data_IF_400169445439
#
_entry.id   IF_400169445439
#
_cell.length_a   1.000
_cell.length_b   1.000
_cell.length_c   1.000
_cell.angle_alpha   90.00
_cell.angle_beta   90.00
_cell.angle_gamma   90.00
#
_symmetry.space_group_name_H-M   'P 1'
#
loop_
_entity.id
_entity.type
_entity.pdbx_description
1 polymer ?
#
# COMPACT_ATOMS: atom_id res chain seq x y z
N UNK A 1 26.32 -14.38 10.10
CA UNK A 1 25.52 -13.91 9.87
C UNK A 1 25.77 -12.82 8.39
N UNK A 2 24.77 -13.12 7.37
CA UNK A 2 25.08 -12.33 6.38
C UNK A 2 24.45 -11.15 6.77
N UNK A 3 25.54 -9.51 6.33
CA UNK A 3 25.55 -8.63 6.56
C UNK A 3 24.06 -7.88 5.96
N UNK A 4 23.32 -7.81 6.07
CA UNK A 4 21.75 -7.66 4.99
C UNK A 4 22.20 -5.84 5.24
N UNK A 5 22.13 -5.66 3.85
CA UNK A 5 22.36 -4.15 3.72
C UNK A 5 20.63 -3.30 4.01
N UNK A 6 20.61 -3.05 5.28
CA UNK A 6 19.20 -2.45 5.24
C UNK A 6 18.05 -1.63 4.08
N UNK A 7 19.04 -0.65 3.65
CA UNK A 7 18.82 0.23 2.60
C UNK A 7 18.12 -0.65 1.43
N UNK A 8 18.85 -1.80 0.62
CA UNK A 8 18.82 -2.66 0.09
C UNK A 8 17.80 -3.68 0.29
N UNK A 9 17.63 -3.97 1.49
CA UNK A 9 15.99 -5.17 1.98
C UNK A 9 15.05 -3.68 1.82
N UNK A 10 14.82 -2.94 2.21
CA UNK A 10 13.84 -1.76 2.60
C UNK A 10 13.23 -1.37 1.00
N UNK A 11 14.72 -1.17 -0.10
CA UNK A 11 14.38 -0.58 -1.17
C UNK A 11 13.57 -1.96 -2.42
N UNK A 12 14.09 -3.51 -2.21
CA UNK A 12 13.43 -4.28 -2.46
C UNK A 12 12.12 -5.15 -2.19
N UNK A 13 11.84 -5.02 -1.09
CA UNK A 13 10.19 -4.56 -0.23
C UNK A 13 9.59 -3.03 -0.46
N UNK A 14 10.03 -2.00 -0.87
CA UNK A 14 9.72 -0.77 -1.62
C UNK A 14 9.08 -1.54 -3.09
N UNK A 15 10.19 -1.90 -3.77
CA UNK A 15 9.36 -1.66 -5.41
C UNK A 15 9.11 -3.46 -5.07
N UNK A 16 8.83 -4.38 -4.38
CA UNK A 16 8.11 -5.64 -4.75
C UNK A 16 6.50 -5.44 -4.40
N UNK A 17 6.35 -4.07 -3.85
CA UNK A 17 5.02 -4.17 -2.73
C UNK A 17 4.08 -2.78 -4.16
N UNK A 18 5.15 -2.48 -4.96
CA UNK A 18 4.92 -1.05 -5.59
C UNK A 18 4.26 -1.75 -6.71
N UNK A 19 5.48 -2.72 -7.49
CA UNK A 19 4.79 -3.49 -8.76
C UNK A 19 3.89 -4.49 -8.20
N UNK A 20 3.31 -4.98 -7.04
CA UNK A 20 2.21 -5.85 -6.52
C UNK A 20 1.04 -5.15 -6.63
N UNK A 21 0.90 -3.34 -6.34
CA UNK A 21 0.07 -2.97 -6.35
C UNK A 21 -0.58 -2.76 -7.78
N UNK A 22 0.58 -2.62 -8.75
CA UNK A 22 0.05 -2.45 -10.35
C UNK A 22 -0.86 -3.71 -10.79
N UNK A 23 -0.73 -4.96 -9.98
CA UNK A 23 -1.09 -6.07 -10.73
C UNK A 23 -2.69 -6.04 -10.60
N UNK A 24 -3.16 -5.03 -9.87
CA UNK A 24 -4.96 -5.07 -9.51
C UNK A 24 -5.44 -3.91 -10.65
N UNK A 25 -4.45 -3.37 -11.65
CA UNK A 25 -5.09 -2.63 -12.73
C UNK A 25 -6.39 -2.93 -13.39
N UNK A 26 -7.42 -1.79 -12.65
CA UNK A 26 -8.96 -1.99 -13.53
C UNK A 26 -9.46 -3.19 -13.38
N UNK A 27 -9.05 -4.12 -11.98
CA UNK A 27 -9.29 -5.50 -12.05
C UNK A 27 -9.02 -6.57 -13.12
N UNK A 28 -7.55 -6.10 -13.60
CA UNK A 28 -6.37 -7.34 -14.45
C UNK A 28 -6.55 -8.47 -14.22
N UNK A 29 -6.90 -8.69 -12.52
CA UNK A 29 -6.56 -9.79 -11.62
C UNK A 29 -7.44 -9.90 -10.73
N UNK A 30 -8.16 -10.73 -10.27
CA UNK A 30 -9.42 -10.67 -8.96
C UNK A 30 -8.49 -10.02 -7.66
N UNK A 31 -9.14 -9.21 -7.77
CA UNK A 31 -9.31 -7.71 -6.34
C UNK A 31 -8.74 -8.71 -4.84
N UNK A 32 -9.36 -10.03 -4.70
CA UNK A 32 -9.07 -11.09 -3.34
C UNK A 32 -7.77 -11.49 -3.57
N UNK A 33 -7.05 -11.99 -4.88
CA UNK A 33 -5.92 -12.12 -5.02
C UNK A 33 -4.78 -11.23 -4.83
N UNK A 34 -4.72 -9.95 -5.37
CA UNK A 34 -4.18 -8.69 -5.41
C UNK A 34 -4.36 -8.22 -3.67
N UNK A 35 -4.76 -8.42 -3.28
CA UNK A 35 -5.25 -8.59 -1.84
C UNK A 35 -5.01 -8.85 -1.03
N UNK A 36 -4.82 -10.26 -0.99
CA UNK A 36 -3.82 -11.07 -0.45
C UNK A 36 -2.35 -10.76 -0.56
N UNK A 37 -2.27 -10.66 -1.92
CA UNK A 37 -0.58 -10.35 -2.42
C UNK A 37 0.54 -9.37 -1.25
N UNK A 38 -0.98 -8.20 -1.53
CA UNK A 38 -0.75 -6.80 -0.97
C UNK A 38 -0.80 -7.27 0.70
N UNK A 39 -0.95 -7.63 1.46
CA UNK A 39 -1.38 -8.29 2.87
C UNK A 39 0.26 -9.03 3.37
N UNK A 40 0.27 -9.57 2.13
CA UNK A 40 1.80 -10.68 2.41
C UNK A 40 3.12 -9.96 2.59
N UNK A 41 3.53 -8.33 2.64
CA UNK A 41 3.65 -7.24 2.79
C UNK A 41 3.58 -7.00 4.34
N UNK A 42 2.97 -7.00 4.89
CA UNK A 42 2.34 -6.88 6.13
C UNK A 42 3.02 -7.58 7.22
N UNK A 43 3.74 -6.68 8.59
CA UNK A 43 3.38 -7.86 9.64
C UNK A 43 2.64 -7.72 10.26
N UNK A 44 2.82 -8.91 11.06
CA UNK A 44 1.94 -8.76 12.84
C UNK A 44 1.87 -7.86 13.37
N UNK A 45 0.43 -7.56 13.56
CA UNK A 45 -0.03 -6.10 14.33
C UNK A 45 0.71 -4.89 13.60
N UNK A 46 0.51 -5.19 12.43
CA UNK A 46 0.50 -3.76 11.03
C UNK A 46 -0.24 -2.80 11.71
N UNK A 47 0.11 -1.81 11.50
CA UNK A 47 -0.20 -0.35 12.03
C UNK A 47 -0.42 0.54 11.31
N UNK A 48 -1.90 1.23 10.54
CA UNK A 48 -2.34 1.93 9.78
C UNK A 48 -2.78 3.44 10.24
N UNK A 49 -2.32 4.05 9.49
CA UNK A 49 -2.46 5.60 10.42
C UNK A 49 -2.74 6.70 8.83
N UNK A 50 -4.44 7.36 9.26
CA UNK A 50 -4.84 8.08 7.94
C UNK A 50 -6.01 9.29 8.52
N UNK A 51 -5.48 10.40 8.40
CA UNK A 51 -6.24 11.46 8.73
C UNK A 51 -6.43 11.57 10.03
N UNK A 52 -5.63 11.08 11.25
CA UNK A 52 -6.04 11.34 12.83
C UNK A 52 -6.62 10.08 13.36
N UNK A 53 -7.40 8.57 12.07
CA UNK A 53 -7.12 7.47 12.25
C UNK A 53 -6.52 6.69 12.44
N UNK A 54 -6.50 5.51 13.52
CA UNK A 54 -5.61 4.88 13.70
C UNK A 54 -6.16 3.04 13.71
N UNK A 55 -5.70 2.11 12.78
CA UNK A 55 -5.75 1.17 12.75
C UNK A 55 -4.38 0.06 12.27
N UNK A 56 -4.76 -1.37 13.83
CA UNK A 56 -3.90 -1.65 13.88
C UNK A 56 -4.52 -3.57 13.26
N UNK A 57 -3.95 -3.95 12.36
CA UNK A 57 -4.30 -5.37 11.63
C UNK A 57 -3.66 -6.34 12.33
N UNK A 58 -4.44 -6.84 13.02
CA UNK A 58 -3.64 -8.06 13.99
C UNK A 58 -2.83 -9.31 13.25
N UNK A 59 -3.41 -9.68 11.66
CA UNK A 59 -2.94 -10.69 11.50
C UNK A 59 -3.24 -10.76 9.59
N UNK A 60 -2.44 -11.25 8.91
CA UNK A 60 -2.16 -11.66 7.33
C UNK A 60 -3.81 -11.64 6.96
N UNK A 61 -4.90 -12.68 7.80
CA UNK A 61 -6.28 -12.45 7.05
C UNK A 61 -7.03 -11.01 7.42
N UNK A 62 -7.01 -10.27 8.69
CA UNK A 62 -7.49 -8.86 8.85
C UNK A 62 -6.74 -7.69 7.83
N UNK A 63 -5.35 -8.12 7.44
CA UNK A 63 -4.64 -7.34 6.19
C UNK A 63 -5.22 -7.54 4.92
N UNK A 64 -5.90 -8.60 4.87
CA UNK A 64 -6.37 -9.17 2.95
C UNK A 64 -7.32 -8.50 3.37
N UNK A 65 -8.36 -8.86 4.57
CA UNK A 65 -9.95 -7.85 4.16
C UNK A 65 -10.09 -6.87 3.64
N UNK A 66 -8.84 -6.07 4.54
CA UNK A 66 -8.88 -4.79 4.76
C UNK A 66 -9.04 -3.66 3.45
N UNK A 67 -7.69 -4.30 2.78
CA UNK A 67 -6.95 -4.28 1.50
C UNK A 67 -7.99 -4.15 0.43
N UNK A 68 -8.65 -5.73 0.49
CA UNK A 68 -10.06 -5.53 -0.01
C UNK A 68 -10.73 -5.04 -0.16
N UNK A 69 -11.35 -4.41 0.80
CA UNK A 69 -12.09 -3.39 1.09
C UNK A 69 -11.84 -2.09 0.51
N UNK A 70 -10.66 -1.35 0.39
CA UNK A 70 -10.14 -0.41 -0.04
C UNK A 70 -10.30 -0.95 -1.79
N UNK A 71 -9.91 -1.87 -2.30
CA UNK A 71 -9.89 -1.65 -3.33
C UNK A 71 -11.18 -2.11 -4.25
N UNK A 72 -12.40 -2.63 -3.69
CA UNK A 72 -13.31 -2.80 -3.96
C UNK A 72 -13.86 -1.24 -4.12
N UNK A 73 -13.81 -0.30 -2.94
CA UNK A 73 -14.47 1.14 -2.67
C UNK A 73 -13.90 1.62 -4.19
N UNK A 74 -12.52 1.56 -4.50
CA UNK A 74 -12.07 2.41 -5.73
C UNK A 74 -12.58 1.73 -6.82
N UNK A 75 -12.56 0.30 -7.12
CA UNK A 75 -13.62 -0.27 -7.84
C UNK A 75 -14.61 0.12 -8.06
N UNK A 76 -15.49 0.49 -7.26
CA UNK A 76 -17.22 0.68 -6.96
C UNK A 76 -17.54 2.17 -7.37
N UNK A 77 -16.42 2.59 -6.78
CA UNK A 77 -16.98 4.16 -7.16
C UNK A 77 -17.33 5.04 -8.58
N UNK A 78 -15.92 4.10 -9.42
CA UNK A 78 -15.75 3.95 -10.53
C UNK A 78 -14.58 5.03 -10.92
N UNK A 79 -13.60 5.10 -9.84
CA UNK A 79 -12.26 5.38 -10.49
C UNK A 79 -11.14 4.24 -10.87
N UNK A 80 -11.80 3.32 -10.06
CA UNK A 80 -10.85 1.72 -10.80
C UNK A 80 -9.59 1.84 -10.08
N UNK A 81 -8.71 0.55 -10.54
CA UNK A 81 -7.80 0.19 -9.53
C UNK A 81 -6.36 0.41 -10.28
N UNK A 82 -6.40 0.99 -11.59
CA UNK A 82 -4.74 1.30 -12.06
C UNK A 82 -4.05 2.03 -11.14
N UNK A 83 -3.72 1.91 -10.71
CA UNK A 83 -2.63 2.68 -9.28
C UNK A 83 -0.96 1.45 -9.23
N UNK A 84 -0.33 2.75 -9.79
CA UNK A 84 1.18 2.24 -10.57
C UNK A 84 2.19 3.31 -9.61
N UNK A 85 3.01 2.13 -9.07
CA UNK A 85 4.23 2.37 -8.76
C UNK A 85 5.12 4.05 -8.84
N UNK A 86 5.71 4.96 -8.93
CA UNK A 86 6.22 5.78 -8.91
C UNK A 86 7.50 6.34 -8.50
N UNK A 87 8.59 5.25 -7.99
CA UNK A 87 9.37 5.56 -7.52
C UNK A 87 9.28 5.50 -5.34
N UNK A 88 10.12 6.28 -5.21
CA UNK A 88 10.65 6.55 -3.48
C UNK A 88 11.83 6.77 -3.35
N UNK A 89 11.91 6.97 -1.73
CA UNK A 89 12.93 7.23 -0.99
C UNK A 89 12.91 6.48 0.16
N UNK A 90 14.71 6.06 0.37
CA UNK A 90 14.19 5.37 1.54
C UNK A 90 15.16 6.29 2.68
N UNK A 91 14.77 6.99 4.04
CA UNK A 91 15.28 6.96 5.11
C UNK A 91 15.96 5.74 6.20
N UNK A 92 16.97 5.78 6.15
CA UNK A 92 17.54 4.39 7.17
C UNK A 92 17.35 4.96 8.65
N UNK A 93 16.89 4.24 9.73
CA UNK A 93 16.66 4.77 11.11
C UNK A 93 17.73 3.55 11.77
N UNK A 94 18.24 2.74 11.06
CA UNK A 94 18.82 1.73 12.20
C UNK A 94 19.05 0.70 11.26
N UNK A 95 20.28 -0.15 11.90
CA UNK A 95 20.41 -1.33 11.08
C UNK A 95 19.16 -2.83 10.98
N UNK A 96 18.23 -1.92 11.65
CA UNK A 96 16.87 -3.03 11.81
C UNK A 96 15.85 -2.60 11.03
N UNK A 97 15.42 -1.09 10.56
CA UNK A 97 14.18 -0.43 10.31
C UNK A 97 14.90 0.95 9.25
N UNK A 98 13.53 0.69 8.69
CA UNK A 98 13.78 2.47 7.86
C UNK A 98 12.50 2.20 7.53
N UNK A 99 12.38 4.57 6.97
CA UNK A 99 10.81 5.07 6.42
C UNK A 99 11.34 4.77 5.15
N UNK A 100 10.08 3.82 4.46
CA UNK A 100 9.82 4.14 2.72
C UNK A 100 8.99 5.13 2.41
N UNK A 101 9.40 6.09 1.77
CA UNK A 101 8.70 7.03 0.93
C UNK A 101 7.88 6.33 -0.26
N UNK A 102 6.71 5.85 -0.43
CA UNK A 102 6.47 4.85 -1.66
C UNK A 102 5.54 6.22 -2.44
N UNK A 103 6.06 6.46 -3.20
CA UNK A 103 4.74 7.41 -4.38
C UNK A 103 4.11 6.33 -5.44
N UNK A 104 3.01 6.74 -5.38
CA UNK A 104 2.20 6.10 -6.85
C UNK A 104 1.46 7.06 -7.28
N UNK A 105 1.13 6.51 -8.46
CA UNK A 105 -0.01 7.49 -8.98
C UNK A 105 -1.13 6.43 -9.59
N UNK A 106 -2.74 7.71 -9.40
CA UNK A 106 -3.93 6.50 -9.89
C UNK A 106 -4.59 7.45 -10.79
N UNK A 107 -4.63 5.52 -12.47
CA UNK A 107 -5.25 6.45 -13.77
C UNK A 107 -6.83 5.92 -13.60
N UNK A 108 -7.86 6.91 -13.29
CA UNK A 108 -8.55 7.02 -13.65
C UNK A 108 -9.93 6.17 -14.66
N UNK A 109 -10.44 5.35 -14.83
CA UNK A 109 -11.13 4.37 -15.32
C UNK A 109 -12.14 5.41 -16.06
N UNK A 110 -12.21 6.37 -15.31
CA UNK A 110 -13.19 7.52 -15.81
C UNK A 110 -12.38 8.63 -16.66
N UNK A 111 -12.96 9.28 -17.65
CA UNK A 111 -12.40 10.62 -18.66
C UNK A 111 -12.61 11.94 -17.10
N UNK A 112 -13.75 11.81 -16.15
CA UNK A 112 -14.41 12.91 -15.14
C UNK A 112 -13.17 13.73 -14.28
N UNK A 113 -12.37 12.66 -14.20
CA UNK A 113 -11.40 12.94 -13.23
C UNK A 113 -9.96 12.61 -13.50
N UNK A 114 -9.21 14.04 -13.40
CA UNK A 114 -7.82 13.12 -13.86
C UNK A 114 -6.92 12.41 -12.74
N UNK A 115 -6.18 11.63 -13.36
CA UNK A 115 -5.22 11.12 -12.29
C UNK A 115 -3.98 12.09 -11.12
N UNK A 116 -3.99 11.18 -10.06
CA UNK A 116 -3.10 11.85 -9.55
C UNK A 116 -1.80 10.92 -8.56
N UNK A 117 -1.10 11.48 -8.12
CA UNK A 117 0.34 11.07 -7.54
C UNK A 117 -0.12 11.12 -6.00
N UNK A 118 0.26 10.31 -5.19
CA UNK A 118 0.54 10.89 -4.09
C UNK A 118 1.81 9.93 -3.29
N UNK A 119 2.26 10.22 -1.96
CA UNK A 119 3.39 9.70 -1.48
C UNK A 119 2.51 8.55 -0.10
N UNK A 120 2.79 7.55 0.21
CA UNK A 120 2.82 6.94 1.42
C UNK A 120 3.46 6.83 2.28
N UNK A 121 3.81 6.86 3.61
CA UNK A 121 5.14 6.48 4.36
C UNK A 121 4.54 5.19 4.89
N UNK A 122 5.86 4.51 4.61
CA UNK A 122 5.68 2.85 5.27
C UNK A 122 7.13 2.36 6.39
N UNK A 123 6.43 2.41 7.38
CA UNK A 123 7.97 1.53 8.16
C UNK A 123 8.21 0.60 7.90
N UNK A 124 9.41 0.08 7.79
CA UNK A 124 10.15 -1.33 7.09
C UNK A 124 10.89 -1.52 8.71
N UNK A 125 10.57 -3.25 8.84
CA UNK A 125 11.22 -3.63 9.65
C UNK A 125 11.71 -5.18 9.25
N UNK A 126 13.15 -5.20 9.49
CA UNK A 126 13.94 -6.65 9.09
C UNK A 126 12.97 -7.31 9.86
N UNK A 127 12.86 -8.82 9.30
CA UNK A 127 12.14 -10.00 9.84
C UNK A 127 12.81 -11.08 9.01
N UNK A 128 13.40 -12.27 9.23
CA UNK A 128 14.11 -13.18 9.05
C UNK A 128 12.89 -14.06 8.78
N UNK A 129 12.99 -14.96 7.43
CA UNK A 129 12.35 -16.44 7.17
C UNK A 129 11.02 -15.95 6.46
N UNK A 130 10.76 -14.97 6.36
CA UNK A 130 9.76 -14.84 5.02
C UNK A 130 9.17 -15.18 4.11
N UNK A 131 8.05 -16.09 3.97
CA UNK A 131 7.61 -17.10 2.78
C UNK A 131 7.74 -16.22 1.16
N UNK A 132 7.71 -14.84 1.34
CA UNK A 132 7.81 -14.24 -0.02
C UNK A 132 9.09 -13.80 -0.31
N UNK A 133 10.27 -14.59 0.19
CA UNK A 133 11.99 -14.15 -0.04
C UNK A 133 12.70 -12.68 0.24
N UNK A 134 11.48 -11.72 0.98
CA UNK A 134 11.85 -10.48 1.25
C UNK A 134 12.86 -10.49 2.48
N UNK A 135 13.88 -9.97 2.90
CA UNK A 135 14.41 -9.69 4.08
C UNK A 135 13.58 -8.84 5.27
N UNK A 136 12.20 -8.58 5.03
CA UNK A 136 11.32 -7.65 6.03
C UNK A 136 10.34 -7.48 5.48
N UNK A 137 9.37 -6.54 5.92
CA UNK A 137 8.43 -6.07 5.71
C UNK A 137 7.35 -4.64 6.08
N UNK A 138 6.51 -4.65 6.11
CA UNK A 138 5.94 -3.12 6.88
C UNK A 138 5.27 -3.70 8.11
N UNK A 139 5.45 -2.54 8.69
CA UNK A 139 5.36 -2.73 10.78
C UNK A 139 3.90 -1.37 10.88
N UNK A 140 4.72 -0.51 9.86
CA UNK A 140 3.21 0.42 9.57
C UNK A 140 2.96 1.02 8.59
N UNK A 141 2.27 1.99 8.25
CA UNK A 141 1.67 2.68 7.29
C UNK A 141 1.17 4.40 7.55
N UNK A 142 1.36 5.55 7.27
CA UNK A 142 0.83 6.97 7.00
C UNK A 142 -0.08 7.18 5.21
N UNK A 143 -0.72 7.16 5.36
CA UNK A 143 -1.32 7.01 3.60
C UNK A 143 -2.69 8.46 3.73
N UNK A 144 -1.73 9.82 4.86
CA UNK A 144 -2.87 10.65 4.99
C UNK A 144 -2.97 11.22 3.59
N UNK A 145 -1.99 11.51 2.33
CA UNK A 145 -2.18 12.14 1.25
C UNK A 145 -2.92 11.36 0.36
N UNK A 146 -3.12 9.95 0.27
CA UNK A 146 -3.83 8.89 -0.38
C UNK A 146 -5.21 9.35 -0.23
N UNK A 147 -5.02 9.26 1.27
CA UNK A 147 -6.96 9.42 1.48
C UNK A 147 -7.18 10.72 1.66
N UNK A 148 -6.44 11.79 2.04
CA UNK A 148 -6.73 13.37 1.20
C UNK A 148 -6.71 13.34 0.30
N UNK A 149 -5.85 13.32 -0.81
CA UNK A 149 -6.58 13.10 -2.13
C UNK A 149 -7.58 12.65 -2.87
N UNK A 150 -7.67 11.26 -2.44
CA UNK A 150 -9.10 10.44 -2.40
C UNK A 150 -10.64 11.62 -2.12
N UNK A 151 -10.80 11.91 -0.77
CA UNK A 151 -11.56 12.13 -0.17
C UNK A 151 -12.28 13.74 -0.80
N UNK A 152 -11.20 14.42 -1.62
CA UNK A 152 -11.19 15.61 -2.61
C UNK A 152 -11.70 15.24 -3.72
N UNK A 153 -11.47 14.45 -3.82
CA UNK A 153 -12.43 13.77 -5.39
C UNK A 153 -13.54 13.08 -5.51
N UNK A 154 -13.92 12.19 -4.08
CA UNK A 154 -14.84 11.28 -4.07
C UNK A 154 -15.19 10.73 -2.38
N UNK A 155 -16.11 12.45 -1.93
CA UNK A 155 -15.81 12.81 -0.20
C UNK A 155 -16.54 11.71 0.48
N UNK A 156 -17.45 11.10 -0.30
CA UNK A 156 -18.47 10.02 0.29
C UNK A 156 -18.25 8.61 -0.57
N UNK A 157 -16.71 8.31 -0.67
CA UNK A 157 -16.75 7.18 -1.58
C UNK A 157 -16.50 5.64 -0.57
N UNK A 158 -16.36 5.87 0.76
CA UNK A 158 -17.04 4.76 1.71
C UNK A 158 -18.68 4.51 2.36
N UNK A 159 -19.40 5.67 1.83
CA UNK A 159 -21.10 5.72 2.18
C UNK A 159 -21.40 4.95 0.63
N UNK A 160 -20.85 4.86 -0.69
CA UNK A 160 -21.05 4.76 -1.87
C UNK A 160 -21.06 5.55 -2.76
N UNK A 161 -20.45 7.20 -2.59
CA UNK A 161 -19.91 7.92 -3.76
C UNK A 161 -19.27 7.56 -4.65
N UNK A 162 -19.40 8.19 -5.98
CA UNK A 162 -19.04 7.53 -7.25
C UNK A 162 -18.72 9.08 -8.07
N UNK A 163 -18.15 8.92 -9.06
CA UNK A 163 -17.73 9.76 -10.09
C UNK A 163 -18.59 9.86 -11.50
#
# INVERSE_FOLDING_TARGET
>A
MVNVNIKEAAQAAMMAYGLATEQGGNASAPLEGVADTLASFYLANFTSFSLGGIKTLPNHEAATAGVLYQLQKLNQSGLGTDIRYNGGHIDVVSNQSALCWVMFEIRPKTDKIEGWSWTNVYGFRMQEGRSNGLEGGWESSNSDQEIGKLLERVPDIYEGGTV
#
